data_IF_728825981445
#
_entry.id   IF_728825981445
#
_cell.length_a   1.000
_cell.length_b   1.000
_cell.length_c   1.000
_cell.angle_alpha   90.00
_cell.angle_beta   90.00
_cell.angle_gamma   90.00
#
_symmetry.space_group_name_H-M   'P 1'
#
loop_
_entity.id
_entity.type
_entity.pdbx_description
1 polymer ?
#
# COMPACT_ATOMS: atom_id res chain seq x y z
N UNK A 1 -41.22 27.37 -28.21
CA UNK A 1 -39.57 27.23 -28.76
C UNK A 1 -38.88 27.40 -27.17
N UNK A 2 -38.77 26.07 -26.96
CA UNK A 2 -38.24 26.21 -24.83
C UNK A 2 -36.77 25.93 -25.41
N UNK A 3 -36.14 27.41 -25.28
CA UNK A 3 -34.65 27.48 -24.87
C UNK A 3 -33.95 25.74 -24.13
N UNK A 4 -33.08 24.98 -24.62
CA UNK A 4 -32.64 24.21 -23.71
C UNK A 4 -31.09 24.94 -23.20
N UNK A 5 -31.20 25.68 -21.97
CA UNK A 5 -30.12 26.04 -21.48
C UNK A 5 -29.01 24.54 -21.72
N UNK A 6 -28.09 24.76 -22.10
CA UNK A 6 -26.64 24.23 -22.00
C UNK A 6 -26.18 25.05 -20.98
N UNK A 7 -26.59 24.00 -19.98
CA UNK A 7 -25.33 24.77 -18.71
C UNK A 7 -24.11 24.71 -19.03
N UNK A 8 -23.01 25.88 -19.34
CA UNK A 8 -21.75 25.52 -19.40
C UNK A 8 -21.02 24.66 -18.38
N UNK A 9 -20.79 23.40 -18.95
CA UNK A 9 -19.86 22.36 -18.08
C UNK A 9 -18.97 23.37 -17.13
N UNK A 10 -18.79 22.85 -15.74
CA UNK A 10 -17.86 23.61 -14.72
C UNK A 10 -16.66 23.06 -15.30
N UNK A 11 -15.30 24.10 -15.94
CA UNK A 11 -14.09 24.26 -15.94
C UNK A 11 -13.15 24.27 -14.44
N UNK A 12 -12.52 23.15 -14.46
CA UNK A 12 -11.71 22.98 -13.05
C UNK A 12 -9.94 23.24 -13.96
N UNK A 13 -9.38 24.40 -13.56
CA UNK A 13 -8.00 23.95 -13.84
C UNK A 13 -6.69 23.51 -12.83
N UNK A 14 -6.06 23.28 -12.84
CA UNK A 14 -5.31 22.58 -11.57
C UNK A 14 -3.47 22.18 -12.59
N UNK A 15 -2.48 22.44 -11.48
CA UNK A 15 -1.35 21.67 -12.42
C UNK A 15 -1.43 20.35 -12.40
N UNK A 16 -1.81 19.60 -11.22
CA UNK A 16 -2.13 17.81 -11.20
C UNK A 16 -3.65 17.41 -10.88
N UNK A 17 -3.85 16.60 -11.94
CA UNK A 17 -5.17 15.61 -11.61
C UNK A 17 -4.67 14.56 -10.88
N UNK A 18 -5.40 13.60 -9.84
CA UNK A 18 -4.93 12.79 -9.09
C UNK A 18 -6.30 11.91 -9.83
N UNK A 19 -6.41 11.13 -9.97
CA UNK A 19 -7.75 10.01 -10.15
C UNK A 19 -7.15 8.86 -9.43
N UNK A 20 -8.41 8.49 -8.45
CA UNK A 20 -8.68 7.55 -7.22
C UNK A 20 -8.22 8.23 -6.34
N UNK A 21 -9.01 8.62 -5.39
CA UNK A 21 -8.77 8.72 -3.58
C UNK A 21 -8.89 7.92 -2.49
N UNK A 22 -8.31 6.61 -2.77
CA UNK A 22 -8.11 5.69 -2.40
C UNK A 22 -6.49 5.77 -1.84
N UNK A 23 -5.69 5.12 -0.86
CA UNK A 23 -4.80 5.78 0.36
C UNK A 23 -3.26 6.14 -0.71
N UNK A 24 -3.24 5.78 -1.41
CA UNK A 24 -2.09 6.33 -2.15
C UNK A 24 -2.31 7.53 -3.21
N UNK A 25 -3.33 7.66 -3.68
CA UNK A 25 -3.88 8.88 -4.27
C UNK A 25 -4.08 10.20 -3.51
N UNK A 26 -4.75 9.84 -2.28
CA UNK A 26 -4.49 11.03 -1.35
C UNK A 26 -3.48 11.29 -0.58
N UNK A 27 -2.62 10.58 -0.56
CA UNK A 27 -1.12 10.90 0.02
C UNK A 27 -0.47 11.66 -1.40
N UNK A 28 -0.82 11.23 -2.13
CA UNK A 28 -0.07 11.75 -3.19
C UNK A 28 -0.42 13.44 -3.26
N UNK A 29 -2.15 13.37 -3.52
CA UNK A 29 -2.65 14.45 -3.10
C UNK A 29 -1.94 15.65 -2.46
N UNK A 30 -2.38 15.04 -1.28
CA UNK A 30 -1.71 15.98 0.28
C UNK A 30 -0.28 15.93 0.18
N UNK A 31 0.76 15.08 -0.24
CA UNK A 31 2.29 15.87 -0.48
C UNK A 31 1.97 17.01 -1.50
N UNK A 32 1.62 16.77 -2.43
CA UNK A 32 1.90 17.97 -3.35
C UNK A 32 1.04 19.42 -3.00
N UNK A 33 -0.28 19.02 -2.26
CA UNK A 33 -0.55 20.41 -2.02
C UNK A 33 0.35 21.02 -0.68
N UNK A 34 1.01 19.96 0.15
CA UNK A 34 1.78 20.80 1.31
C UNK A 34 2.85 21.23 0.71
N UNK A 35 3.35 20.82 -0.63
CA UNK A 35 4.42 21.42 -0.97
C UNK A 35 4.14 22.95 -2.02
N UNK A 36 2.44 23.30 -2.14
CA UNK A 36 2.38 24.20 -2.42
C UNK A 36 1.93 23.88 -4.20
N UNK A 37 1.87 22.35 -4.54
CA UNK A 37 1.34 22.63 -6.11
C UNK A 37 0.11 22.25 -5.98
N UNK A 38 -1.06 23.42 -6.52
CA UNK A 38 -2.67 22.95 -6.61
C UNK A 38 -3.05 21.77 -7.49
N UNK A 39 -3.72 21.02 -6.66
CA UNK A 39 -4.40 19.90 -6.79
C UNK A 39 -5.65 19.32 -6.44
N UNK A 40 -6.18 18.75 -8.00
CA UNK A 40 -7.78 18.03 -7.77
C UNK A 40 -7.30 16.40 -7.67
N UNK A 41 -8.01 15.63 -6.77
CA UNK A 41 -8.15 14.22 -6.56
C UNK A 41 -9.44 14.17 -6.74
N UNK A 42 -9.75 13.31 -7.69
CA UNK A 42 -11.38 12.52 -8.08
C UNK A 42 -11.37 11.19 -7.91
N UNK A 43 -12.31 10.88 -6.99
CA UNK A 43 -12.51 9.93 -6.53
C UNK A 43 -14.40 9.23 -7.09
N UNK A 44 -14.88 7.91 -7.47
CA UNK A 44 -16.12 7.79 -7.55
C UNK A 44 -16.79 7.74 -6.16
N UNK A 45 -16.42 7.03 -4.92
CA UNK A 45 -16.62 7.03 -3.65
C UNK A 45 -16.44 8.16 -2.95
N UNK A 46 -17.97 8.70 -2.23
CA UNK A 46 -18.21 9.57 -1.22
C UNK A 46 -16.96 9.34 0.26
N UNK A 47 -16.34 10.55 0.98
CA UNK A 47 -15.12 10.28 1.99
C UNK A 47 -16.37 9.53 2.96
N UNK A 48 -17.28 9.54 2.99
CA UNK A 48 -18.68 9.24 4.09
C UNK A 48 -18.76 7.71 4.15
N UNK A 49 -18.87 7.15 2.79
CA UNK A 49 -18.53 5.72 2.21
C UNK A 49 -17.71 4.83 2.56
N UNK A 50 -16.39 5.85 2.33
CA UNK A 50 -14.99 5.11 2.40
C UNK A 50 -14.64 5.11 3.64
N UNK A 51 -14.67 6.21 4.57
CA UNK A 51 -15.13 6.44 5.89
C UNK A 51 -16.05 4.77 7.17
N UNK A 52 -16.66 4.15 6.23
CA UNK A 52 -17.64 3.26 6.78
C UNK A 52 -16.90 2.15 7.08
N UNK A 53 -17.57 1.40 8.52
CA UNK A 53 -16.85 0.47 8.80
C UNK A 53 -16.63 -0.79 8.02
N UNK A 54 -17.83 -1.31 7.20
CA UNK A 54 -17.96 -2.16 6.48
C UNK A 54 -17.44 -1.69 5.25
N UNK A 55 -16.87 -0.83 4.29
CA UNK A 55 -16.24 -0.82 3.49
C UNK A 55 -15.11 -1.39 2.67
N UNK A 56 -14.24 -1.48 4.00
CA UNK A 56 -12.53 -2.37 3.52
C UNK A 56 -12.22 -2.49 5.03
N UNK A 57 -12.26 -4.22 5.66
CA UNK A 57 -11.98 -4.50 6.47
C UNK A 57 -10.94 -4.13 6.33
N UNK A 58 -9.63 -4.63 5.38
CA UNK A 58 -8.41 -4.87 5.91
C UNK A 58 -7.35 -3.90 6.55
N UNK A 59 -6.38 -4.11 6.73
CA UNK A 59 -5.56 -3.23 7.70
C UNK A 59 -4.11 -3.53 6.75
N UNK A 60 -3.53 -2.52 7.37
CA UNK A 60 -2.35 -2.24 6.04
C UNK A 60 -0.74 -2.25 7.68
N UNK A 61 0.46 -2.60 7.09
CA UNK A 61 1.51 -2.68 7.64
C UNK A 61 1.83 -1.59 6.90
N UNK A 62 2.17 -0.12 7.62
CA UNK A 62 2.47 0.93 7.19
C UNK A 62 4.28 0.62 7.79
N UNK A 63 5.05 0.86 6.52
CA UNK A 63 6.56 0.54 7.37
C UNK A 63 6.98 1.68 7.35
N UNK A 64 8.26 1.34 8.15
CA UNK A 64 8.81 2.88 8.56
C UNK A 64 9.21 4.19 7.65
N UNK A 65 9.82 3.82 6.20
CA UNK A 65 10.24 4.64 5.64
C UNK A 65 8.67 5.37 4.80
N UNK A 66 7.56 4.25 4.54
CA UNK A 66 5.69 4.80 4.42
C UNK A 66 5.66 5.69 5.60
N UNK A 67 6.12 5.65 6.59
CA UNK A 67 5.40 6.82 7.54
C UNK A 67 5.95 7.85 7.44
N UNK A 68 7.13 7.83 7.64
CA UNK A 68 7.90 9.28 6.88
C UNK A 68 7.32 10.05 5.56
N UNK A 69 7.09 9.10 4.76
CA UNK A 69 6.15 9.87 3.74
C UNK A 69 4.73 10.38 3.91
N UNK A 70 3.82 9.83 5.07
CA UNK A 70 2.77 10.23 5.86
C UNK A 70 2.76 11.44 6.22
N UNK A 71 3.82 11.28 7.18
CA UNK A 71 4.26 12.78 8.19
C UNK A 71 4.94 14.06 7.33
N UNK A 72 5.55 13.86 6.37
CA UNK A 72 5.85 14.76 5.14
C UNK A 72 4.65 15.19 4.32
N UNK A 73 3.94 14.71 4.18
CA UNK A 73 2.43 14.98 3.65
C UNK A 73 1.86 15.88 5.00
N UNK A 74 2.16 15.39 6.33
CA UNK A 74 1.15 16.22 7.42
C UNK A 74 -0.20 15.07 7.61
N UNK A 75 -0.02 14.02 7.15
CA UNK A 75 -1.06 12.89 7.26
C UNK A 75 -0.96 12.17 8.42
N UNK A 76 0.22 11.64 9.07
CA UNK A 76 0.53 10.77 10.19
C UNK A 76 -0.02 11.00 11.81
N UNK A 77 0.30 12.60 11.90
CA UNK A 77 -0.62 12.81 13.22
C UNK A 77 -1.87 12.82 13.04
N UNK A 78 -2.55 12.82 12.11
CA UNK A 78 -3.74 11.51 12.33
C UNK A 78 -4.00 10.62 12.51
N UNK A 79 -2.90 9.67 11.96
CA UNK A 79 -2.69 7.98 11.83
C UNK A 79 -2.73 7.40 13.20
N UNK A 80 -1.37 8.18 13.89
CA UNK A 80 -0.60 7.75 15.00
C UNK A 80 -1.15 7.43 16.28
N UNK A 81 -2.48 7.60 16.78
CA UNK A 81 -3.25 7.33 17.53
C UNK A 81 -3.81 6.21 17.58
N UNK A 82 -4.13 5.26 16.20
CA UNK A 82 -4.36 4.30 15.52
C UNK A 82 -3.62 3.41 15.34
N UNK A 83 -2.21 3.47 15.17
CA UNK A 83 -0.86 2.87 15.05
C UNK A 83 -0.57 1.64 15.86
N UNK A 84 -0.17 0.84 15.60
CA UNK A 84 -0.36 -0.34 16.77
C UNK A 84 1.94 -0.78 16.10
N UNK A 85 2.58 -0.60 16.61
CA UNK A 85 3.97 -0.66 16.49
C UNK A 85 4.00 -2.02 15.92
N UNK A 86 5.44 -2.33 15.10
CA UNK A 86 6.03 -3.50 14.83
C UNK A 86 6.84 -3.39 15.61
N UNK A 87 7.36 -3.79 16.47
CA UNK A 87 8.54 -3.90 17.59
C UNK A 87 9.77 -5.13 16.93
N UNK A 88 9.03 -6.33 16.87
CA UNK A 88 9.33 -7.40 16.49
C UNK A 88 8.77 -8.09 15.22
N UNK A 89 9.66 -8.70 14.34
CA UNK A 89 9.18 -9.89 13.75
C UNK A 89 9.65 -11.21 13.78
N UNK A 90 8.87 -11.62 14.07
CA UNK A 90 9.59 -13.67 13.52
C UNK A 90 8.58 -14.11 12.79
N UNK A 91 9.39 -14.66 12.05
CA UNK A 91 9.08 -15.65 10.81
C UNK A 91 9.78 -17.09 11.38
N UNK A 92 8.75 -17.97 11.13
CA UNK A 92 8.53 -19.36 11.05
C UNK A 92 8.40 -20.18 10.05
N UNK A 93 8.51 -21.36 9.67
CA UNK A 93 8.35 -22.52 8.98
C UNK A 93 7.31 -23.25 9.60
N UNK A 94 6.41 -24.19 9.44
CA UNK A 94 5.73 -25.13 10.18
C UNK A 94 6.19 -26.35 10.57
N UNK A 95 7.59 -26.42 9.69
CA UNK A 95 7.90 -28.03 10.14
C UNK A 95 9.57 -27.63 10.08
N UNK A 96 9.76 -26.57 10.95
CA UNK A 96 11.35 -26.19 11.24
C UNK A 96 10.84 -25.76 12.49
N UNK A 97 12.11 -26.17 13.59
CA UNK A 97 12.49 -25.62 15.20
C UNK A 97 13.03 -24.42 14.73
N UNK A 98 13.72 -24.08 13.42
CA UNK A 98 14.17 -22.63 13.18
C UNK A 98 13.28 -22.05 13.07
N UNK A 99 12.83 -20.95 13.59
CA UNK A 99 12.51 -19.17 13.15
C UNK A 99 13.67 -17.82 13.12
N UNK A 100 13.18 -17.23 12.45
CA UNK A 100 14.08 -15.63 12.16
C UNK A 100 13.49 -14.86 13.26
N UNK A 101 14.10 -13.86 14.00
CA UNK A 101 13.51 -13.07 14.82
C UNK A 101 14.79 -11.54 14.64
N UNK A 102 13.81 -10.60 13.99
CA UNK A 102 14.08 -9.44 14.10
C UNK A 102 13.29 -8.55 15.42
N UNK A 103 14.22 -8.18 15.83
CA UNK A 103 14.02 -7.35 17.14
C UNK A 103 14.65 -5.89 16.71
N UNK A 104 13.88 -4.73 16.59
CA UNK A 104 13.99 -3.25 16.15
C UNK A 104 15.15 -2.94 17.02
N UNK A 105 15.59 -3.02 17.69
CA UNK A 105 16.51 -2.69 19.06
C UNK A 105 18.17 -3.08 18.27
N UNK A 106 17.91 -3.82 17.64
CA UNK A 106 19.26 -4.30 16.81
C UNK A 106 19.60 -3.49 15.62
N UNK A 107 18.79 -2.78 15.45
CA UNK A 107 18.78 -1.43 14.41
C UNK A 107 18.87 -0.18 14.26
N UNK A 108 19.58 0.73 14.66
CA UNK A 108 19.66 2.23 15.07
C UNK A 108 19.24 3.01 13.42
N UNK A 109 18.30 3.70 13.28
CA UNK A 109 17.93 4.18 12.12
C UNK A 109 17.94 5.63 13.05
N UNK A 110 18.41 7.19 12.02
CA UNK A 110 18.44 8.20 12.57
C UNK A 110 18.34 8.42 14.27
N UNK A 111 19.32 7.64 14.45
CA UNK A 111 20.26 7.93 15.87
C UNK A 111 19.14 7.16 17.34
N UNK A 112 17.80 6.54 16.38
CA UNK A 112 17.40 5.75 17.03
C UNK A 112 16.80 4.58 17.03
N UNK A 113 16.33 3.59 18.07
CA UNK A 113 15.86 2.42 17.52
C UNK A 113 14.31 2.41 17.20
N UNK A 114 14.35 2.20 15.97
CA UNK A 114 12.63 2.62 15.60
C UNK A 114 11.92 1.33 15.40
N UNK A 115 10.34 1.38 15.13
CA UNK A 115 9.73 0.13 14.98
C UNK A 115 10.27 -0.08 13.65
N UNK A 116 9.80 -0.88 12.99
CA UNK A 116 9.98 -1.55 11.86
C UNK A 116 8.64 -1.19 11.04
N UNK A 117 7.80 -1.06 11.86
CA UNK A 117 6.45 0.04 10.90
C UNK A 117 5.44 -0.14 12.10
N UNK A 118 4.59 0.15 11.24
CA UNK A 118 2.86 -0.14 11.74
C UNK A 118 1.51 -0.31 11.58
N UNK A 119 0.81 -1.14 12.18
CA UNK A 119 -0.26 -1.92 11.79
C UNK A 119 -1.47 -0.93 11.94
N UNK A 120 -2.04 -0.41 10.74
CA UNK A 120 -3.28 0.32 10.82
C UNK A 120 -4.82 -0.06 10.19
N UNK A 121 -5.76 0.18 10.99
CA UNK A 121 -6.81 -0.45 9.55
C UNK A 121 -6.87 0.79 8.73
N UNK A 122 -7.88 0.28 7.66
CA UNK A 122 -7.61 1.18 6.42
C UNK A 122 -8.44 2.02 6.30
N UNK A 123 -9.18 1.80 7.40
CA UNK A 123 -10.79 3.53 7.41
C UNK A 123 -10.06 4.36 7.57
N UNK A 124 -9.04 4.36 9.11
CA UNK A 124 -8.81 5.13 10.47
C UNK A 124 -7.84 6.04 9.39
N UNK A 125 -7.08 4.99 8.58
CA UNK A 125 -5.67 5.83 7.26
C UNK A 125 -6.85 6.41 6.36
N UNK A 126 -8.19 5.75 5.61
CA UNK A 126 -8.80 6.84 4.90
C UNK A 126 -9.11 8.38 5.93
N UNK A 127 -9.77 7.97 6.92
CA UNK A 127 -10.53 9.09 7.68
C UNK A 127 -9.51 10.76 8.27
N UNK A 128 -8.09 9.80 8.81
CA UNK A 128 -7.15 10.79 8.69
C UNK A 128 -6.55 11.59 7.28
N UNK A 129 -6.60 10.75 6.13
CA UNK A 129 -6.17 11.27 4.58
C UNK A 129 -7.38 12.45 4.34
N UNK A 130 -8.55 12.27 4.75
CA UNK A 130 -9.80 13.22 4.52
C UNK A 130 -9.39 14.52 5.51
N UNK A 131 -9.38 13.85 6.96
CA UNK A 131 -8.92 15.19 7.54
C UNK A 131 -8.10 15.85 7.39
N UNK A 132 -6.82 15.39 6.46
CA UNK A 132 -5.35 16.33 6.45
C UNK A 132 -6.10 16.90 4.56
N UNK A 133 -6.86 16.37 3.75
CA UNK A 133 -7.14 17.10 2.70
C UNK A 133 -8.20 18.97 3.02
N UNK A 134 -8.95 18.38 4.16
CA UNK A 134 -9.72 19.68 4.76
C UNK A 134 -9.01 20.85 4.85
N UNK A 135 -7.95 20.23 5.05
CA UNK A 135 -6.70 21.41 5.76
C UNK A 135 -5.97 21.76 4.78
N UNK A 136 -6.11 21.51 3.90
CA UNK A 136 -4.97 22.22 2.26
C UNK A 136 -5.75 22.68 1.41
N UNK A 137 -6.21 24.43 1.61
CA UNK A 137 -6.82 24.96 0.67
C UNK A 137 -6.30 24.43 -1.12
N UNK A 138 -5.05 24.00 -1.34
CA UNK A 138 -4.71 24.10 -2.46
C UNK A 138 -4.88 22.19 -3.23
N UNK A 139 -5.84 21.52 -2.23
CA UNK A 139 -6.23 20.32 -2.90
C UNK A 139 -7.82 20.80 -2.41
N UNK A 140 -7.99 20.10 -3.96
CA UNK A 140 -9.67 20.13 -4.56
C UNK A 140 -10.09 18.54 -4.64
N UNK A 141 -10.77 17.79 -3.67
CA UNK A 141 -11.31 16.72 -3.36
C UNK A 141 -12.22 16.57 -3.53
N UNK A 142 -12.86 16.37 -5.10
CA UNK A 142 -14.05 15.94 -5.74
C UNK A 142 -14.43 14.60 -5.42
N UNK A 143 -15.27 14.64 -4.57
CA UNK A 143 -15.56 12.75 -4.41
C UNK A 143 -17.27 13.24 -3.66
N UNK A 144 -18.10 12.69 -4.14
CA UNK A 144 -18.27 11.60 -5.20
C UNK A 144 -17.96 12.19 -6.55
N UNK A 145 -17.00 11.91 -7.32
CA UNK A 145 -17.24 12.05 -8.63
C UNK A 145 -16.74 10.96 -9.56
N UNK A 146 -17.24 10.99 -10.91
CA UNK A 146 -16.18 9.70 -11.53
C UNK A 146 -15.73 10.51 -12.99
N UNK A 147 -14.46 9.53 -13.41
CA UNK A 147 -13.99 10.07 -14.26
C UNK A 147 -14.37 9.60 -15.38
N UNK A 148 -14.35 9.33 -16.58
CA UNK A 148 -14.78 8.99 -17.72
C UNK A 148 -14.10 8.70 -19.06
N UNK A 149 -13.73 10.00 -19.47
CA UNK A 149 -12.40 9.76 -20.43
C UNK A 149 -11.12 11.15 -19.93
N UNK A 150 -9.78 10.54 -20.76
CA UNK A 150 -8.97 11.38 -20.15
C UNK A 150 -8.28 11.54 -22.14
N UNK A 151 -8.64 13.06 -22.14
CA UNK A 151 -7.63 13.36 -23.45
C UNK A 151 -6.44 13.85 -22.98
N UNK A 152 -5.40 13.76 -24.23
CA UNK A 152 -4.21 14.27 -23.82
C UNK A 152 -3.26 15.04 -25.62
N UNK A 153 -2.72 16.29 -25.19
CA UNK A 153 -1.83 16.58 -25.93
C UNK A 153 -0.68 16.79 -25.07
N UNK A 154 0.45 17.44 -26.30
CA UNK A 154 1.58 18.22 -25.51
C UNK A 154 1.65 19.34 -25.07
N UNK A 155 0.55 19.91 -24.64
CA UNK A 155 -0.14 21.15 -23.89
C UNK A 155 -0.61 20.69 -22.34
N UNK A 156 -1.04 19.70 -22.33
CA UNK A 156 -1.88 19.14 -20.96
C UNK A 156 -2.93 18.12 -21.10
N UNK A 157 -3.89 17.68 -20.19
CA UNK A 157 -4.73 16.33 -20.20
C UNK A 157 -6.05 17.27 -19.69
N UNK A 158 -7.03 16.46 -20.06
CA UNK A 158 -8.55 16.89 -19.83
C UNK A 158 -9.46 16.21 -19.96
N UNK A 159 -9.47 15.96 -18.44
CA UNK A 159 -10.34 14.67 -17.74
C UNK A 159 -11.96 15.38 -17.33
N UNK A 160 -12.53 13.87 -18.27
CA UNK A 160 -14.34 14.58 -18.22
C UNK A 160 -14.66 13.76 -17.12
N UNK A 161 -15.87 14.39 -16.47
CA UNK A 161 -16.48 13.63 -15.81
C UNK A 161 -18.16 13.11 -15.95
N UNK A 162 -18.43 12.13 -15.11
CA UNK A 162 -19.67 11.52 -15.48
C UNK A 162 -20.63 12.45 -15.49
N UNK A 163 -20.72 14.07 -14.70
CA UNK A 163 -21.42 14.46 -14.66
C UNK A 163 -21.55 15.62 -15.10
N UNK A 164 -20.38 15.67 -16.61
CA UNK A 164 -20.59 16.83 -17.10
C UNK A 164 -19.61 18.07 -17.15
N UNK A 165 -18.85 18.05 -15.96
CA UNK A 165 -17.24 18.68 -15.45
C UNK A 165 -16.62 18.39 -16.00
N UNK A 166 -15.32 19.13 -16.54
CA UNK A 166 -14.32 19.27 -16.65
C UNK A 166 -12.94 19.64 -16.21
N UNK A 167 -12.03 18.77 -15.79
CA UNK A 167 -10.55 19.25 -15.42
C UNK A 167 -9.61 18.88 -16.16
N UNK A 168 -9.03 20.30 -16.74
CA UNK A 168 -8.18 20.73 -16.99
C UNK A 168 -6.66 20.84 -16.19
N UNK A 169 -5.41 19.94 -16.72
CA UNK A 169 -4.70 19.73 -15.75
C UNK A 169 -2.67 19.34 -16.87
N UNK A 170 -2.23 19.93 -16.17
CA UNK A 170 -0.84 19.27 -16.89
C UNK A 170 -0.03 17.98 -16.85
N UNK A 171 -0.52 17.10 -15.44
CA UNK A 171 -0.53 15.81 -15.55
C UNK A 171 -1.21 15.08 -14.99
N UNK A 172 -1.63 14.03 -15.22
CA UNK A 172 -2.37 13.02 -14.96
C UNK A 172 -1.94 12.42 -13.71
N UNK A 173 -2.21 11.93 -12.97
CA UNK A 173 -1.65 10.92 -11.90
C UNK A 173 -2.78 9.57 -11.82
N UNK A 174 -2.49 8.57 -12.19
CA UNK A 174 -3.26 7.82 -12.30
C UNK A 174 -3.05 6.95 -10.82
N UNK A 175 -3.32 6.58 -9.87
CA UNK A 175 -4.16 6.41 -8.39
C UNK A 175 -5.52 5.23 -8.74
N UNK A 176 -5.85 4.89 -9.74
CA UNK A 176 -7.38 4.54 -9.53
C UNK A 176 -7.19 2.98 -9.72
N UNK A 177 -6.40 2.78 -9.17
CA UNK A 177 -6.40 1.26 -8.69
C UNK A 177 -6.27 0.36 -10.00
N UNK A 178 -6.65 -1.42 -9.83
CA UNK A 178 -6.42 -2.55 -11.12
C UNK A 178 -6.93 -2.21 -12.09
N UNK A 179 -8.44 -1.59 -12.13
CA UNK A 179 -8.98 -1.38 -13.26
C UNK A 179 -8.42 0.12 -13.49
N UNK A 180 -7.60 1.11 -13.73
CA UNK A 180 -7.02 1.65 -14.08
C UNK A 180 -7.50 2.58 -15.48
N UNK A 181 -8.65 3.84 -14.85
CA UNK A 181 -8.94 4.28 -16.49
C UNK A 181 -7.52 5.41 -17.08
N UNK A 182 -6.54 5.77 -15.84
CA UNK A 182 -5.46 6.32 -16.54
C UNK A 182 -4.31 5.93 -17.25
N UNK A 183 -4.00 4.28 -16.72
CA UNK A 183 -3.95 3.06 -17.51
C UNK A 183 -4.21 3.18 -19.09
N UNK A 184 -5.08 2.56 -18.77
CA UNK A 184 -6.31 2.10 -20.22
C UNK A 184 -5.70 3.54 -21.26
N UNK A 185 -6.67 4.58 -20.92
CA UNK A 185 -6.35 5.44 -21.63
C UNK A 185 -4.51 5.79 -22.33
N UNK A 186 -3.68 5.67 -21.78
CA UNK A 186 -2.30 5.66 -21.91
C UNK A 186 -2.02 4.81 -22.88
N UNK A 187 -2.67 3.69 -22.86
CA UNK A 187 -2.29 2.27 -23.76
C UNK A 187 -1.07 1.80 -23.32
N UNK A 188 -0.75 2.40 -21.59
CA UNK A 188 -0.18 1.01 -20.99
C UNK A 188 -0.38 -0.31 -20.82
N UNK A 189 0.38 -1.09 -21.09
CA UNK A 189 -0.51 -3.18 -21.04
C UNK A 189 0.42 -3.21 -19.36
N UNK A 190 -0.33 -4.08 -19.41
CA UNK A 190 0.13 -5.14 -17.80
C UNK A 190 0.79 -6.97 -18.26
N UNK A 191 1.66 -6.86 -17.39
CA UNK A 191 1.54 -8.22 -16.99
C UNK A 191 1.12 -9.01 -15.76
N UNK A 192 -0.07 -9.80 -15.50
CA UNK A 192 -0.33 -10.20 -14.71
C UNK A 192 -0.31 -11.60 -14.09
N UNK A 193 -0.52 -11.92 -13.46
CA UNK A 193 -0.65 -13.82 -12.99
C UNK A 193 -0.98 -13.67 -12.02
N UNK A 194 -1.93 -14.95 -11.53
CA UNK A 194 -3.18 -15.35 -10.11
C UNK A 194 -2.26 -16.35 -9.58
N UNK A 195 -2.17 -15.89 -8.18
CA UNK A 195 -1.78 -17.15 -7.57
C UNK A 195 -2.89 -18.19 -7.34
N UNK A 196 -2.58 -19.78 -6.98
CA UNK A 196 -4.03 -20.32 -6.51
C UNK A 196 -4.22 -20.26 -5.16
N UNK A 197 -4.38 -18.71 -4.62
CA UNK A 197 -4.67 -18.28 -2.96
C UNK A 197 -5.63 -17.56 -2.78
N UNK A 198 -5.97 -17.60 -1.74
CA UNK A 198 -6.78 -16.06 -1.72
C UNK A 198 -6.21 -15.70 -0.36
N UNK A 199 -6.07 -14.62 0.60
CA UNK A 199 -6.04 -14.08 1.38
C UNK A 199 -6.95 -13.72 2.40
N UNK A 200 -7.68 -14.93 3.14
CA UNK A 200 -8.89 -14.70 4.66
C UNK A 200 -8.12 -13.61 5.23
N UNK A 201 -9.12 -12.59 5.51
CA UNK A 201 -8.55 -11.53 6.72
C UNK A 201 -9.67 -11.22 7.43
N UNK A 202 -9.37 -11.00 8.47
CA UNK A 202 -10.14 -10.65 9.99
C UNK A 202 -9.33 -10.02 11.22
N UNK A 203 -10.44 -9.21 11.58
CA UNK A 203 -9.42 -8.36 13.12
C UNK A 203 -10.20 -9.15 14.32
N UNK A 204 -8.78 -9.78 15.42
CA UNK A 204 -9.42 -10.05 16.51
C UNK A 204 -9.00 -9.58 17.72
N UNK A 205 -9.71 -9.72 18.72
CA UNK A 205 -9.04 -9.13 19.98
C UNK A 205 -8.51 -10.28 21.10
N UNK A 206 -7.67 -10.31 21.51
CA UNK A 206 -7.27 -11.28 22.23
C UNK A 206 -6.47 -10.63 24.13
N UNK A 207 -7.11 -12.34 24.70
CA UNK A 207 -6.57 -11.58 25.87
C UNK A 207 -5.14 -11.51 26.28
N UNK A 208 -4.10 -12.61 25.99
CA UNK A 208 -2.72 -11.86 26.60
C UNK A 208 -1.90 -11.19 25.59
N UNK A 209 -1.47 -10.46 26.12
CA UNK A 209 -0.31 -9.29 24.79
C UNK A 209 0.26 -9.59 23.53
N UNK A 210 0.21 -9.88 22.75
CA UNK A 210 1.33 -9.33 21.20
C UNK A 210 2.41 -8.64 21.74
N UNK A 211 2.69 -8.06 22.87
CA UNK A 211 3.89 -7.27 22.88
C UNK A 211 4.76 -6.47 21.80
N UNK A 212 3.86 -5.96 20.73
CA UNK A 212 4.60 -5.68 19.23
C UNK A 212 5.08 -6.36 18.57
N UNK A 213 4.65 -8.29 18.69
CA UNK A 213 5.76 -8.86 18.03
C UNK A 213 4.73 -9.13 16.43
N UNK A 214 5.04 -9.18 15.17
CA UNK A 214 4.43 -9.63 14.09
C UNK A 214 5.15 -10.71 14.07
N UNK A 215 3.95 -11.62 13.76
CA UNK A 215 4.40 -13.09 13.42
C UNK A 215 4.04 -13.69 12.13
N UNK A 216 4.86 -14.37 10.98
CA UNK A 216 4.45 -14.31 9.65
C UNK A 216 5.26 -16.23 9.83
N UNK A 217 3.81 -16.88 10.24
CA UNK A 217 4.13 -18.33 9.74
C UNK A 217 3.79 -19.34 8.71
N UNK A 218 5.06 -19.70 7.51
CA UNK A 218 4.58 -20.41 6.70
C UNK A 218 3.86 -21.70 7.15
N UNK A 219 3.02 -21.83 6.54
CA UNK A 219 2.19 -22.98 6.45
C UNK A 219 2.03 -23.26 4.78
N UNK A 220 1.88 -25.25 4.58
CA UNK A 220 2.03 -25.67 3.04
C UNK A 220 1.11 -24.95 2.35
N UNK A 221 -0.19 -23.93 2.60
CA UNK A 221 -1.05 -23.85 1.41
C UNK A 221 -0.69 -22.47 1.39
N UNK A 222 0.26 -21.36 2.05
CA UNK A 222 0.62 -20.05 2.10
C UNK A 222 0.91 -19.72 3.77
N UNK A 223 1.32 -18.53 4.16
CA UNK A 223 1.31 -17.42 4.78
C UNK A 223 0.29 -17.25 6.09
N UNK A 224 0.49 -17.13 7.14
CA UNK A 224 -0.15 -17.34 8.28
C UNK A 224 0.01 -15.51 8.97
N UNK A 225 -0.36 -14.54 8.84
CA UNK A 225 0.32 -13.20 9.42
C UNK A 225 -0.60 -13.05 10.52
N UNK A 226 0.11 -13.21 12.13
CA UNK A 226 -0.61 -12.05 13.01
C UNK A 226 0.24 -10.75 12.94
N UNK A 227 -0.63 -9.96 12.79
CA UNK A 227 -0.25 -8.32 12.77
C UNK A 227 -0.52 -7.48 14.34
N UNK A 228 0.17 -7.33 14.84
CA UNK A 228 -0.50 -5.91 15.96
C UNK A 228 -0.53 -4.98 15.59
N UNK A 229 -1.93 -4.59 16.61
CA UNK A 229 -2.73 -3.40 16.87
C UNK A 229 -2.66 -2.65 17.77
N UNK A 230 -3.02 -1.77 18.57
CA UNK A 230 -3.38 -1.29 19.18
C UNK A 230 -4.91 -2.21 20.31
N UNK A 231 -4.13 -2.24 21.59
CA UNK A 231 -5.55 -2.75 22.66
C UNK A 231 -5.62 -4.23 22.17
N UNK A 232 -4.81 -5.41 22.47
CA UNK A 232 -4.66 -6.81 22.53
C UNK A 232 -5.40 -6.86 21.51
N UNK A 233 -5.42 -5.81 20.06
CA UNK A 233 -6.28 -6.60 18.50
C UNK A 233 -4.88 -6.83 18.58
N UNK A 234 -5.59 -7.87 17.16
CA UNK A 234 -4.21 -8.50 15.73
C UNK A 234 -5.58 -8.13 15.01
N UNK A 235 -4.58 -8.19 13.39
CA UNK A 235 -5.06 -8.38 11.93
C UNK A 235 -4.26 -9.81 11.85
N UNK A 236 -5.55 -10.33 11.24
CA UNK A 236 -5.09 -11.68 10.95
C UNK A 236 -5.17 -11.93 8.85
N UNK A 237 -3.66 -12.15 8.70
CA UNK A 237 -3.48 -12.57 7.37
C UNK A 237 -3.36 -13.85 6.62
N UNK A 238 -4.34 -14.46 6.41
CA UNK A 238 -4.39 -16.22 6.55
C UNK A 238 -4.37 -16.36 4.79
N UNK A 239 -3.49 -16.28 4.24
CA UNK A 239 -3.31 -17.29 2.83
C UNK A 239 -3.65 -18.50 2.97
N UNK A 240 -4.51 -19.09 2.01
CA UNK A 240 -4.64 -20.55 1.92
C UNK A 240 -5.45 -20.53 0.13
N UNK A 241 -5.40 -22.11 -0.45
CA UNK A 241 -5.71 -22.62 -1.28
C UNK A 241 -6.92 -21.84 -1.83
N UNK A 242 -7.33 -21.17 -3.22
CA UNK A 242 -8.74 -20.79 -3.35
C UNK A 242 -9.95 -21.82 -2.98
N UNK A 243 -8.96 -22.74 -3.41
CA UNK A 243 -10.28 -24.43 -3.08
C UNK A 243 -10.85 -24.36 -1.89
N UNK A 244 -10.02 -24.14 -0.80
CA UNK A 244 -10.54 -24.26 0.47
C UNK A 244 -11.11 -23.03 1.35
N UNK A 245 -10.70 -22.03 1.06
CA UNK A 245 -11.29 -21.03 1.28
C UNK A 245 -12.58 -20.79 1.66
N UNK A 246 -13.23 -20.61 0.98
CA UNK A 246 -15.25 -20.91 1.15
C UNK A 246 -15.55 -21.91 2.14
N UNK A 247 -14.98 -22.84 2.49
CA UNK A 247 -15.01 -23.67 3.73
C UNK A 247 -14.80 -22.88 5.36
N UNK A 248 -13.14 -22.34 4.81
CA UNK A 248 -13.36 -21.65 6.02
C UNK A 248 -14.09 -20.53 6.80
N UNK A 249 -14.40 -19.79 5.56
CA UNK A 249 -15.41 -18.78 5.26
C UNK A 249 -16.44 -18.72 6.13
N UNK A 250 -16.97 -20.39 5.74
CA UNK A 250 -18.16 -21.07 6.35
C UNK A 250 -18.05 -21.49 7.79
N UNK A 251 -16.95 -21.75 8.40
CA UNK A 251 -17.10 -22.47 9.58
C UNK A 251 -18.10 -21.83 10.46
N UNK A 252 -18.80 -22.26 11.71
CA UNK A 252 -19.19 -21.47 12.26
C UNK A 252 -18.04 -20.75 13.36
N UNK A 253 -18.34 -19.85 14.19
CA UNK A 253 -17.59 -18.72 14.74
C UNK A 253 -16.80 -19.70 15.33
N UNK A 254 -16.99 -20.48 16.25
CA UNK A 254 -16.37 -21.23 17.13
C UNK A 254 -14.89 -22.34 16.55
N UNK A 255 -15.96 -22.69 15.40
CA UNK A 255 -14.66 -23.67 14.69
C UNK A 255 -13.55 -23.19 14.26
N UNK A 256 -13.94 -21.64 13.79
CA UNK A 256 -13.45 -20.98 13.01
C UNK A 256 -12.25 -20.02 14.10
N UNK A 257 -12.31 -19.68 15.52
CA UNK A 257 -11.91 -19.30 16.51
C UNK A 257 -10.92 -20.48 16.67
N UNK A 258 -10.88 -21.97 16.83
CA UNK A 258 -10.47 -23.34 16.93
C UNK A 258 -9.00 -23.22 15.72
N UNK A 259 -9.74 -22.73 14.65
CA UNK A 259 -8.62 -22.97 13.67
C UNK A 259 -7.77 -21.78 13.68
N UNK A 260 -7.85 -20.65 14.26
CA UNK A 260 -7.04 -19.15 14.48
C UNK A 260 -5.68 -19.87 15.61
N UNK A 261 -6.83 -20.07 16.48
CA UNK A 261 -5.91 -21.00 17.98
C UNK A 261 -5.12 -21.81 17.52
N UNK A 262 -5.23 -22.35 16.50
CA UNK A 262 -4.31 -24.10 16.26
C UNK A 262 -3.01 -23.29 15.83
N UNK A 263 -3.50 -22.35 14.77
CA UNK A 263 -2.49 -22.10 13.59
C UNK A 263 -1.91 -20.89 14.28
N UNK A 264 -2.45 -19.94 14.95
CA UNK A 264 -1.03 -19.41 15.88
C UNK A 264 -0.27 -19.62 17.20
N UNK A 265 -0.72 -20.91 17.45
CA UNK A 265 0.17 -21.77 18.43
C UNK A 265 -0.64 -21.09 19.69
N UNK A 266 -1.83 -20.85 19.63
CA UNK A 266 -2.34 -20.67 21.39
C UNK A 266 -2.08 -19.35 22.05
N UNK A 267 -0.25 -18.75 21.87
CA UNK A 267 -0.06 -17.73 22.73
C UNK A 267 -1.32 -16.32 22.68
N UNK A 268 -1.60 -15.98 21.98
CA UNK A 268 -3.25 -14.87 22.34
C UNK A 268 -3.62 -15.22 23.37
N UNK A 269 -3.86 -16.43 24.03
CA UNK A 269 -5.02 -16.93 24.78
C UNK A 269 -6.04 -16.91 23.89
N UNK A 270 -7.47 -16.56 25.13
CA UNK A 270 -8.62 -16.60 24.22
C UNK A 270 -9.14 -15.57 22.84
N UNK A 271 -9.86 -15.50 22.50
CA UNK A 271 -10.01 -14.99 21.34
C UNK A 271 -11.36 -14.91 20.83
N UNK A 272 -11.47 -13.55 20.50
CA UNK A 272 -12.73 -12.81 20.02
C UNK A 272 -12.13 -12.43 18.47
N UNK A 273 -14.01 -12.70 17.80
CA UNK A 273 -13.77 -12.01 16.12
C UNK A 273 -14.13 -10.66 16.58
N UNK A 274 -13.43 -9.35 15.86
CA UNK A 274 -14.06 -8.03 16.16
C UNK A 274 -14.75 -7.33 14.61
N UNK A 275 -14.11 -8.35 13.52
CA UNK A 275 -15.02 -8.16 12.04
C UNK A 275 -14.72 -9.50 11.62
N UNK A 276 -16.28 -8.79 10.42
CA UNK A 276 -16.73 -10.22 9.46
C UNK A 276 -15.07 -10.88 9.34
N UNK A 277 -15.50 -12.16 8.45
CA UNK A 277 -14.58 -12.47 7.65
C UNK A 277 -14.53 -12.24 6.06
N UNK A 278 -13.31 -12.02 5.51
CA UNK A 278 -13.45 -11.58 4.12
C UNK A 278 -12.28 -12.33 3.48
N UNK A 279 -12.57 -12.53 2.14
CA UNK A 279 -11.33 -12.90 1.69
C UNK A 279 -10.84 -12.67 0.11
N UNK A 280 -9.45 -12.36 -0.62
CA UNK A 280 -8.58 -11.46 -1.60
C UNK A 280 -7.98 -12.46 -2.20
N UNK A 281 -8.70 -12.56 -3.67
CA UNK A 281 -7.63 -13.66 -4.40
C UNK A 281 -6.27 -12.91 -4.36
N UNK A 282 -5.25 -13.40 -4.59
CA UNK A 282 -3.96 -12.99 -4.90
C UNK A 282 -3.37 -13.25 -6.08
N UNK A 283 -3.14 -11.77 -6.88
CA UNK A 283 -2.48 -11.47 -8.14
C UNK A 283 -1.28 -10.77 -8.08
N UNK A 284 -0.31 -10.73 -9.03
CA UNK A 284 0.51 -9.73 -9.33
C UNK A 284 -0.19 -9.26 -10.31
N UNK A 285 0.09 -8.07 -10.24
CA UNK A 285 -0.24 -6.81 -11.27
C UNK A 285 1.13 -5.99 -11.82
N UNK A 286 1.92 -5.97 -12.80
CA UNK A 286 2.97 -4.88 -12.88
C UNK A 286 2.86 -4.55 -14.66
N UNK A 287 2.58 -2.88 -14.72
CA UNK A 287 2.61 -2.28 -15.90
C UNK A 287 3.85 -2.29 -16.57
N UNK A 288 4.05 -2.52 -18.10
CA UNK A 288 5.11 -2.28 -18.74
C UNK A 288 6.12 -1.03 -18.43
N UNK A 289 5.40 -0.02 -18.35
CA UNK A 289 6.03 1.47 -17.98
C UNK A 289 4.76 1.97 -17.08
N UNK A 290 5.71 3.10 -15.94
CA UNK A 290 4.76 3.51 -15.45
C UNK A 290 4.26 5.36 -15.78
N UNK A 291 5.08 5.63 -16.87
CA UNK A 291 4.66 6.97 -17.30
C UNK A 291 3.82 6.80 -18.80
N UNK A 292 3.22 8.22 -19.34
CA UNK A 292 3.45 8.10 -20.73
C UNK A 292 3.11 9.83 -21.08
N UNK A 293 2.68 10.12 -21.99
CA UNK A 293 2.35 11.63 -22.15
C UNK A 293 1.40 12.04 -21.42
N UNK A 294 1.60 13.07 -20.48
CA UNK A 294 0.99 13.74 -19.25
C UNK A 294 0.12 12.62 -18.61
N UNK A 295 0.53 11.65 -18.74
CA UNK A 295 0.61 10.70 -17.35
C UNK A 295 1.52 10.05 -16.56
N UNK A 296 1.50 9.55 -15.18
CA UNK A 296 1.60 8.89 -14.07
C UNK A 296 1.32 7.68 -13.27
N UNK A 297 1.29 6.84 -13.21
CA UNK A 297 0.97 5.90 -12.61
C UNK A 297 1.65 5.33 -11.30
N UNK A 298 1.06 4.81 -10.32
CA UNK A 298 1.19 5.11 -9.03
C UNK A 298 0.22 4.17 -8.59
N UNK A 299 1.39 2.99 -7.51
CA UNK A 299 0.45 2.25 -7.07
C UNK A 299 -0.06 1.25 -7.28
N UNK A 300 -2.08 0.57 -7.23
CA UNK A 300 -2.15 -0.41 -7.96
C UNK A 300 -2.73 -0.08 -9.13
N UNK A 301 -2.43 1.10 -9.63
CA UNK A 301 -2.75 1.46 -11.08
C UNK A 301 -1.21 0.90 -11.79
N UNK A 302 -0.31 1.49 -11.35
CA UNK A 302 1.10 0.70 -11.93
C UNK A 302 1.40 -0.95 -11.61
N UNK A 303 1.19 -1.34 -10.08
CA UNK A 303 1.88 -2.36 -9.49
C UNK A 303 0.91 -2.66 -9.05
N UNK A 304 0.74 -4.21 -8.54
CA UNK A 304 -0.01 -5.12 -7.44
C UNK A 304 1.10 -6.45 -7.37
N UNK A 305 1.77 -6.35 -5.80
CA UNK A 305 2.21 -7.67 -5.72
C UNK A 305 1.66 -8.76 -4.40
N UNK A 306 2.23 -10.07 -4.32
CA UNK A 306 1.38 -10.56 -3.19
C UNK A 306 1.99 -9.76 -2.19
N UNK A 307 0.92 -10.33 -0.84
CA UNK A 307 0.57 -8.95 0.28
C UNK A 307 1.95 -9.95 1.17
N UNK A 308 2.61 -11.11 0.65
CA UNK A 308 4.31 -11.53 1.67
C UNK A 308 4.17 -9.84 2.46
N UNK A 309 5.00 -9.87 3.76
CA UNK A 309 5.22 -8.90 4.52
C UNK A 309 4.43 -7.36 4.06
N UNK A 310 3.00 -7.61 3.58
CA UNK A 310 3.03 -6.44 4.15
C UNK A 310 3.56 -4.89 2.84
N UNK A 311 4.09 -5.34 2.11
CA UNK A 311 4.42 -4.48 0.75
C UNK A 311 3.42 -3.59 -0.20
N UNK A 312 2.45 -3.70 -0.32
CA UNK A 312 1.81 -3.43 -1.39
C UNK A 312 1.39 -1.60 -1.30
N UNK A 313 1.17 -1.37 -0.44
CA UNK A 313 0.55 -0.11 -0.23
C UNK A 313 2.43 0.81 0.21
N UNK A 314 3.29 0.19 0.97
CA UNK A 314 4.59 0.87 0.98
C UNK A 314 5.27 0.78 -0.25
N UNK A 315 5.61 0.02 -1.31
CA UNK A 315 5.77 0.49 -2.68
C UNK A 315 4.67 1.16 -3.42
N UNK A 316 3.53 1.87 -3.46
CA UNK A 316 2.67 3.20 -3.42
C UNK A 316 3.14 4.27 -3.03
N UNK A 317 3.35 4.20 -1.70
CA UNK A 317 3.81 5.22 -0.47
C UNK A 317 5.76 5.18 -1.40
N UNK A 318 6.23 4.93 -1.68
CA UNK A 318 7.20 5.17 -2.39
C UNK A 318 7.37 5.59 -3.90
N UNK A 319 6.37 5.57 -4.17
CA UNK A 319 5.90 5.92 -5.70
C UNK A 319 5.26 7.32 -5.29
N UNK A 320 5.01 7.90 -4.67
CA UNK A 320 4.07 8.76 -3.79
C UNK A 320 5.74 9.93 -3.45
N UNK A 321 5.85 9.12 -2.76
CA UNK A 321 7.19 10.12 -2.68
C UNK A 321 8.37 10.40 -3.79
N UNK A 322 8.66 9.21 -4.47
CA UNK A 322 9.86 9.80 -5.69
C UNK A 322 8.90 10.64 -6.57
N UNK A 323 7.56 10.51 -6.81
CA UNK A 323 6.95 11.29 -8.09
C UNK A 323 6.72 13.01 -7.34
N UNK A 324 5.97 12.61 -6.34
CA UNK A 324 5.92 14.04 -5.55
C UNK A 324 7.35 15.01 -5.67
N UNK A 325 8.29 14.56 -5.28
CA UNK A 325 9.64 15.43 -5.24
C UNK A 325 10.31 15.63 -6.56
N UNK A 326 9.97 14.88 -7.92
CA UNK A 326 10.08 15.11 -9.20
C UNK A 326 9.41 16.49 -9.63
N UNK A 327 7.75 16.27 -8.92
CA UNK A 327 6.71 17.31 -10.04
C UNK A 327 7.26 18.42 -8.58
N UNK A 328 7.20 18.15 -7.76
CA UNK A 328 7.54 19.88 -7.11
C UNK A 328 8.92 20.55 -7.40
N UNK A 329 10.33 19.85 -7.59
CA UNK A 329 11.19 20.32 -8.38
C UNK A 329 10.91 20.98 -9.34
N UNK A 330 10.56 20.37 -10.27
CA UNK A 330 9.87 21.41 -11.32
C UNK A 330 8.68 22.11 -11.54
N UNK A 331 8.08 22.09 -10.66
CA UNK A 331 6.99 23.62 -10.19
C UNK A 331 7.77 24.27 -10.40
N UNK A 332 8.46 24.61 -8.85
CA UNK A 332 9.48 25.91 -8.12
C UNK A 332 10.34 25.84 -8.82
N UNK A 333 10.88 25.37 -10.13
CA UNK A 333 11.85 26.17 -11.12
C UNK A 333 10.92 26.69 -12.45
N UNK A 334 9.40 26.53 -12.22
CA UNK A 334 8.68 27.34 -13.10
C UNK A 334 8.48 26.27 -14.61
N UNK A 335 9.21 24.32 -14.48
CA UNK A 335 9.12 23.99 -15.29
C UNK A 335 8.11 23.35 -15.65
N UNK A 336 7.19 22.47 -16.68
CA UNK A 336 6.22 21.67 -16.88
C UNK A 336 6.49 20.19 -16.52
N UNK A 337 5.41 20.30 -15.26
CA UNK A 337 5.60 19.11 -14.64
C UNK A 337 5.06 18.11 -14.82
N UNK A 338 4.40 17.88 -16.63
CA UNK A 338 4.30 17.06 -17.40
C UNK A 338 4.78 16.45 -18.65
N UNK A 339 6.01 17.12 -18.53
CA UNK A 339 7.20 16.85 -19.51
C UNK A 339 7.83 15.51 -19.92
N UNK A 340 8.23 15.13 -20.93
CA UNK A 340 8.78 13.54 -21.05
C UNK A 340 9.98 13.35 -20.04
N UNK A 341 10.66 14.71 -19.55
CA UNK A 341 11.96 14.68 -18.87
C UNK A 341 11.94 14.54 -17.56
N UNK A 342 10.91 14.83 -16.56
CA UNK A 342 10.61 15.07 -15.59
C UNK A 342 9.78 13.60 -15.10
N UNK A 343 9.11 13.01 -16.04
CA UNK A 343 8.26 11.61 -15.90
C UNK A 343 9.32 10.77 -15.88
N UNK A 344 10.44 10.67 -17.27
CA UNK A 344 11.40 10.09 -17.07
C UNK A 344 12.60 9.60 -15.79
N UNK A 345 12.24 11.08 -15.17
CA UNK A 345 12.67 11.08 -13.96
C UNK A 345 12.47 9.43 -12.70
N UNK A 346 11.29 10.40 -13.17
CA UNK A 346 10.01 9.21 -12.12
C UNK A 346 10.60 7.63 -12.09
N UNK A 347 10.47 7.24 -13.62
CA UNK A 347 10.08 5.89 -13.95
C UNK A 347 11.26 5.58 -14.19
N UNK A 348 12.14 6.48 -13.88
CA UNK A 348 13.89 5.23 -13.65
C UNK A 348 13.70 5.01 -12.51
N UNK A 349 13.74 5.64 -11.24
CA UNK A 349 14.01 5.60 -9.84
C UNK A 349 13.28 4.41 -9.75
N UNK A 350 11.62 4.75 -10.42
CA UNK A 350 10.75 3.92 -9.17
C UNK A 350 10.70 2.13 -10.16
N UNK A 351 10.89 2.36 -11.20
CA UNK A 351 10.55 1.13 -12.26
C UNK A 351 11.46 -0.13 -11.62
N UNK A 352 12.99 0.04 -11.71
CA UNK A 352 13.82 -0.62 -11.45
C UNK A 352 13.47 -1.31 -9.51
N UNK A 353 13.44 -0.47 -8.80
CA UNK A 353 13.24 -0.86 -7.80
C UNK A 353 11.66 -1.64 -7.80
N UNK A 354 10.69 -1.48 -8.49
CA UNK A 354 9.32 -2.17 -7.97
C UNK A 354 9.40 -3.58 -9.00
N UNK A 355 10.52 -4.03 -10.19
CA UNK A 355 10.00 -4.84 -10.84
C UNK A 355 11.30 -5.75 -9.32
N UNK A 356 12.27 -5.44 -8.94
CA UNK A 356 13.15 -6.06 -8.31
C UNK A 356 12.33 -6.55 -6.91
N UNK A 357 11.58 -5.90 -6.64
CA UNK A 357 10.20 -6.50 -5.28
C UNK A 357 9.87 -7.32 -5.57
N UNK A 358 9.32 -7.33 -6.84
CA UNK A 358 7.59 -8.32 -6.97
C UNK A 358 8.71 -9.34 -7.64
N UNK A 359 9.52 -9.40 -7.41
CA UNK A 359 10.92 -10.71 -8.28
C UNK A 359 11.09 -11.49 -7.14
N UNK A 360 11.62 -10.41 -5.68
CA UNK A 360 11.70 -11.27 -4.65
C UNK A 360 10.70 -11.75 -3.70
N UNK A 361 9.39 -11.15 -3.69
CA UNK A 361 8.04 -11.59 -3.05
C UNK A 361 7.95 -13.19 -3.92
N UNK A 362 7.52 -12.40 -5.15
CA UNK A 362 7.28 -14.14 -6.20
C UNK A 362 8.04 -15.17 -5.48
N UNK A 363 9.23 -14.67 -5.76
CA UNK A 363 10.28 -16.08 -5.47
C UNK A 363 9.96 -16.36 -3.99
N UNK A 364 10.04 -15.91 -3.25
CA UNK A 364 9.68 -15.77 -1.40
C UNK A 364 8.38 -16.68 -1.53
N UNK A 365 7.29 -16.75 -2.18
CA UNK A 365 6.17 -17.21 -2.35
C UNK A 365 6.23 -18.78 -2.50
N UNK A 366 7.26 -19.05 -3.78
CA UNK A 366 7.72 -19.98 -4.03
C UNK A 366 8.14 -20.94 -3.62
N UNK A 367 9.22 -20.72 -3.07
CA UNK A 367 10.21 -20.51 -1.99
C UNK A 367 9.55 -21.44 -1.07
N UNK A 368 8.34 -20.55 -0.10
CA UNK A 368 7.98 -21.27 1.05
C UNK A 368 6.80 -22.22 1.07
N UNK A 369 5.98 -21.87 -1.03
CA UNK A 369 4.72 -22.74 -0.84
C UNK A 369 4.83 -24.21 -1.17
N UNK A 370 6.12 -24.52 -0.95
CA UNK A 370 6.64 -26.05 -1.55
C UNK A 370 7.13 -26.54 -0.63
N UNK A 371 7.17 -28.45 -0.59
CA UNK A 371 7.39 -28.94 0.43
C UNK A 371 8.49 -30.32 -0.33
N UNK A 372 9.33 -29.45 -1.39
CA UNK A 372 10.39 -30.72 -2.24
C UNK A 372 11.50 -30.77 -1.17
N UNK A 373 11.52 -31.45 -0.74
CA UNK A 373 13.07 -31.93 0.40
C UNK A 373 13.89 -31.34 0.11
N UNK A 374 14.96 -31.14 -0.88
CA UNK A 374 15.91 -30.19 -1.01
C UNK A 374 15.88 -28.57 -0.88
N UNK A 375 14.88 -28.36 -1.23
CA UNK A 375 14.28 -26.88 -0.79
C UNK A 375 13.96 -26.56 0.45
N UNK A 376 13.47 -27.14 1.04
CA UNK A 376 13.06 -27.17 2.27
C UNK A 376 14.44 -27.39 3.43
N UNK A 377 15.39 -27.76 2.95
CA UNK A 377 16.68 -27.93 3.66
C UNK A 377 17.55 -26.99 2.88
N UNK A 378 17.54 -26.22 1.91
CA UNK A 378 17.81 -25.13 1.83
C UNK A 378 17.20 -23.47 2.83
N UNK A 379 16.16 -24.23 2.91
CA UNK A 379 15.24 -22.60 3.20
C UNK A 379 15.71 -22.79 4.64
N UNK A 380 16.02 -24.07 5.54
CA UNK A 380 16.43 -24.00 6.71
C UNK A 380 17.10 -23.79 7.44
N UNK A 381 18.18 -24.46 6.38
CA UNK A 381 20.32 -23.45 6.33
C UNK A 381 19.82 -21.94 6.03
N UNK A 382 19.05 -21.47 4.91
CA UNK A 382 19.07 -19.87 4.86
C UNK A 382 18.69 -19.31 6.65
N UNK A 383 17.38 -19.89 6.76
CA UNK A 383 16.97 -19.14 8.05
C UNK A 383 17.96 -19.09 8.84
N UNK A 384 18.36 -20.17 9.46
CA UNK A 384 19.53 -20.49 10.20
C UNK A 384 21.31 -19.38 9.83
N UNK A 385 21.17 -18.97 8.56
CA UNK A 385 22.33 -18.60 8.12
C UNK A 385 22.33 -16.59 8.71
N UNK A 386 20.94 -16.29 8.23
CA UNK A 386 20.18 -14.96 8.45
C UNK A 386 20.13 -14.61 9.47
N UNK A 387 19.58 -15.51 10.60
CA UNK A 387 20.11 -15.34 12.16
C UNK A 387 21.17 -15.79 12.58
N UNK A 388 21.88 -15.96 12.11
CA UNK A 388 23.79 -15.98 12.19
C UNK A 388 24.61 -14.61 12.14
N UNK A 389 24.14 -14.16 11.28
CA UNK A 389 24.91 -13.41 10.20
C UNK A 389 24.13 -11.41 10.62
N UNK A 390 24.83 -10.82 11.62
CA UNK A 390 24.01 -9.94 12.03
C UNK A 390 23.84 -8.70 10.62
N UNK A 391 25.04 -8.52 9.44
CA UNK A 391 25.31 -7.65 8.41
C UNK A 391 23.97 -8.49 7.48
N UNK A 392 23.77 -8.99 7.23
CA UNK A 392 22.60 -10.08 6.36
C UNK A 392 21.18 -9.71 7.25
N UNK A 393 21.47 -10.16 8.91
CA UNK A 393 20.16 -9.59 9.53
C UNK A 393 19.34 -8.23 8.91
N UNK A 394 20.61 -7.28 9.42
CA UNK A 394 20.22 -5.73 9.49
C UNK A 394 20.36 -5.41 7.99
N UNK A 395 20.46 -6.40 6.84
CA UNK A 395 20.12 -5.99 5.48
C UNK A 395 18.23 -5.93 5.63
N UNK A 396 18.28 -6.99 6.05
CA UNK A 396 16.48 -7.71 5.69
C UNK A 396 15.82 -6.66 6.74
N UNK A 397 16.32 -6.40 7.53
CA UNK A 397 15.66 -5.56 8.50
C UNK A 397 15.26 -3.72 7.42
N UNK A 398 16.45 -3.11 7.08
CA UNK A 398 16.39 -2.20 6.22
C UNK A 398 15.61 -2.42 5.19
N UNK A 399 15.36 -3.41 5.04
CA UNK A 399 14.49 -4.13 3.33
C UNK A 399 12.91 -3.77 4.35
N UNK A 400 12.87 -4.27 5.39
CA UNK A 400 11.40 -4.07 6.36
C UNK A 400 10.96 -2.85 6.19
N UNK A 401 11.82 -2.01 6.96
CA UNK A 401 11.62 -0.61 7.07
C UNK A 401 11.68 0.36 5.66
N UNK A 402 11.52 -0.24 4.39
CA UNK A 402 12.10 0.39 3.14
C UNK A 402 12.99 1.37 3.69
N UNK A 403 13.89 1.28 3.93
CA UNK A 403 15.45 2.49 3.79
C UNK A 403 16.41 1.61 3.03
N UNK A 404 15.99 1.38 1.96
CA UNK A 404 17.28 0.83 1.16
C UNK A 404 17.06 1.38 -0.25
N UNK A 405 18.25 1.49 -1.01
CA UNK A 405 18.21 2.41 -2.10
C UNK A 405 18.78 3.72 -2.50
N UNK A 406 17.97 4.40 -3.31
CA UNK A 406 18.20 6.04 -3.71
C UNK A 406 16.91 6.52 -2.53
N UNK A 407 16.90 7.13 -1.53
CA UNK A 407 15.52 7.37 -1.09
C UNK A 407 15.22 8.88 -1.28
N UNK A 408 13.70 9.34 -1.60
CA UNK A 408 13.23 10.34 -1.76
C UNK A 408 13.53 11.42 -0.52
N UNK A 409 13.52 12.56 -1.00
CA UNK A 409 13.57 13.76 0.71
C UNK A 409 12.77 13.28 1.70
N UNK A 410 11.28 12.89 1.51
CA UNK A 410 10.66 12.86 2.37
C UNK A 410 10.80 11.63 3.51
N UNK A 411 11.77 10.33 2.64
CA UNK A 411 11.75 9.24 3.13
C UNK A 411 12.87 10.01 4.35
N UNK A 412 13.91 10.60 3.92
CA UNK A 412 14.90 10.68 4.62
C UNK A 412 14.34 12.00 5.81
N UNK A 413 13.05 12.49 6.00
CA UNK A 413 13.12 13.30 6.83
C UNK A 413 13.08 14.83 6.62
N UNK A 414 12.99 14.77 4.81
CA UNK A 414 13.47 16.55 4.55
C UNK A 414 12.22 16.95 3.84
N UNK A 415 11.57 17.97 3.97
CA UNK A 415 10.52 18.64 3.36
C UNK A 415 10.84 18.44 1.23
N UNK A 416 10.07 18.53 1.12
CA UNK A 416 9.94 18.59 -0.45
C UNK A 416 9.94 20.35 -0.67
#
# INVERSE_FOLDING_TARGET
MTESGTTAAQEITTEVVVLGGGLAGLSMAAALATAGVPVVCIDRDSPDRQAGDDFDIRTTAVAYASMKVLEGAGVWKHMEPCAGPILDIRVADQFSPLFVHYDHKDLTWDGKNQPFGWILDNKDMRRALFARAKELPGLHHLAPAQAVSIERNRSGATVKLADGRVVKARLVVGADGRRSLARESAGIKLRTWAYDQSAIICTIRHSEPHNGVAVEHFLPNGPFAVLPMTENRSSIVWSEKRSLVDMYLKLPEDQFIDELTRRSGGYLGDIELLTRRDAWPLSVLLAERFIAERVALIGEAAHAIHPIAGQGLNLGLRDVAALAEVIVDAHRLGLDVGSPEVLARFQRWRRFDTVLLAAVCDGLVHLFSNNIPPIKLARDVGMAVVNRLPPLKRFFMRHAMGVVGELPRMIKGVPL
#
